data_IF_827286353400
#
_entry.id   IF_827286353400
#
_cell.length_a   1.000
_cell.length_b   1.000
_cell.length_c   1.000
_cell.angle_alpha   90.00
_cell.angle_beta   90.00
_cell.angle_gamma   90.00
#
_symmetry.space_group_name_H-M   'P 1'
#
loop_
_entity.id
_entity.type
_entity.pdbx_description
1 polymer ?
#
# COMPACT_ATOMS: atom_id res chain seq x y z
N UNK A 1 3.27 16.40 8.79
CA UNK A 1 4.07 17.18 8.14
C UNK A 1 5.23 16.41 8.07
N UNK A 2 6.06 16.43 8.57
CA UNK A 2 7.50 15.44 8.24
C UNK A 2 7.23 13.75 7.33
N UNK A 3 6.47 13.25 7.00
CA UNK A 3 6.34 12.10 6.55
C UNK A 3 6.08 12.55 4.90
N UNK A 4 5.17 14.04 4.68
CA UNK A 4 5.39 14.25 3.44
C UNK A 4 6.64 15.00 2.62
N UNK A 5 7.33 15.08 3.34
CA UNK A 5 8.45 16.21 3.01
C UNK A 5 9.40 15.22 2.71
N UNK A 6 9.77 13.58 3.32
CA UNK A 6 10.73 12.78 2.96
C UNK A 6 10.43 12.28 1.98
N UNK A 7 8.85 12.26 1.54
CA UNK A 7 8.26 11.21 0.46
C UNK A 7 8.45 12.51 -1.11
N UNK A 8 8.69 13.63 -1.05
CA UNK A 8 8.40 14.30 -2.09
C UNK A 8 10.25 14.44 -2.13
N UNK A 9 10.85 14.13 -1.20
CA UNK A 9 12.57 14.19 -1.59
C UNK A 9 12.89 13.31 -2.23
N UNK A 10 12.10 12.21 -2.18
CA UNK A 10 12.76 10.70 -2.45
C UNK A 10 12.05 10.49 -4.41
N UNK A 11 10.93 11.39 -4.49
CA UNK A 11 10.16 11.25 -5.98
C UNK A 11 11.41 12.34 -6.74
N UNK A 12 11.82 13.68 -6.07
CA UNK A 12 13.00 13.92 -7.22
C UNK A 12 14.25 13.17 -6.60
N UNK A 13 14.79 12.13 -6.36
CA UNK A 13 16.05 11.53 -6.24
C UNK A 13 15.14 10.15 -7.27
N UNK A 14 13.79 10.41 -8.63
CA UNK A 14 13.89 9.50 -8.73
C UNK A 14 13.29 7.73 -8.23
N UNK A 15 13.17 7.70 -7.01
CA UNK A 15 13.04 6.49 -5.91
C UNK A 15 11.25 7.29 -5.55
N UNK A 16 10.68 5.93 -6.37
CA UNK A 16 9.38 6.02 -6.60
C UNK A 16 8.75 4.95 -5.37
N UNK A 17 7.99 5.87 -4.19
CA UNK A 17 7.56 4.86 -3.35
C UNK A 17 6.45 4.00 -3.75
N UNK A 18 6.92 2.13 -3.61
CA UNK A 18 5.64 1.38 -3.78
C UNK A 18 4.69 1.21 -2.40
N UNK A 19 3.47 1.87 -2.80
CA UNK A 19 2.49 1.97 -1.85
C UNK A 19 0.98 0.46 -2.39
N UNK A 20 1.17 0.27 -1.23
CA UNK A 20 -0.23 -1.00 -1.62
C UNK A 20 -1.20 -0.57 -1.05
N UNK A 21 -2.13 -0.71 -1.64
CA UNK A 21 -3.78 -0.07 -0.97
C UNK A 21 -3.90 -1.57 -0.39
N UNK A 22 -3.80 -1.02 1.32
CA UNK A 22 -4.60 -1.95 2.10
C UNK A 22 -5.95 -1.57 2.42
N UNK A 23 -6.55 -3.02 2.48
CA UNK A 23 -7.66 -3.23 2.13
C UNK A 23 -8.29 -3.44 4.08
N UNK A 24 -9.04 -1.98 4.40
CA UNK A 24 -9.30 -1.72 5.79
C UNK A 24 -11.01 -2.00 6.07
N UNK A 25 -11.19 -2.97 7.11
CA UNK A 25 -12.88 -3.14 7.12
C UNK A 25 -13.63 -2.03 7.98
N UNK A 26 -14.64 -1.83 8.54
CA UNK A 26 -15.37 -1.15 9.37
C UNK A 26 -14.95 -0.55 10.62
N UNK A 27 -14.60 -2.09 10.63
CA UNK A 27 -13.66 -2.21 12.62
C UNK A 27 -12.24 -1.60 12.51
N UNK A 28 -11.72 -1.17 11.13
CA UNK A 28 -10.48 -1.22 11.39
C UNK A 28 -9.19 -2.16 11.10
N UNK A 29 -9.84 -3.42 10.86
CA UNK A 29 -8.82 -4.67 10.53
C UNK A 29 -8.34 -4.16 9.06
N UNK A 30 -7.03 -4.88 9.38
CA UNK A 30 -6.33 -4.63 7.41
C UNK A 30 -6.86 -6.52 7.05
N UNK A 31 -7.72 -6.55 6.02
CA UNK A 31 -7.88 -7.77 5.34
C UNK A 31 -6.73 -7.66 4.17
N UNK A 32 -6.74 -9.08 4.02
CA UNK A 32 -5.95 -9.48 2.73
C UNK A 32 -6.83 -8.98 1.29
N UNK A 33 -6.55 -8.59 0.36
CA UNK A 33 -7.28 -8.62 -0.94
C UNK A 33 -7.47 -9.70 -1.56
N UNK A 34 -8.45 -10.37 -1.37
CA UNK A 34 -9.43 -11.46 -2.16
C UNK A 34 -8.97 -11.07 -3.77
N UNK A 35 -8.98 -12.09 -4.16
CA UNK A 35 -9.26 -12.17 -6.33
C UNK A 35 -10.60 -12.43 -5.97
N UNK A 36 -11.52 -12.50 -7.45
CA UNK A 36 -12.53 -12.31 -7.70
C UNK A 36 -13.13 -13.99 -7.51
N UNK A 37 -12.27 -14.69 -7.30
CA UNK A 37 -12.72 -16.36 -6.94
C UNK A 37 -12.48 -16.39 -5.00
N UNK A 38 -12.09 -15.62 -4.51
CA UNK A 38 -12.16 -15.68 -3.00
C UNK A 38 -10.54 -16.11 -2.35
N UNK A 39 -9.93 -16.12 -3.31
CA UNK A 39 -8.38 -16.48 -3.13
C UNK A 39 -7.77 -15.43 -2.65
N UNK A 40 -6.77 -15.18 -1.67
CA UNK A 40 -5.80 -14.21 -1.01
C UNK A 40 -4.62 -14.37 -2.49
N UNK A 41 -4.89 -13.05 -2.90
CA UNK A 41 -3.85 -12.58 -3.85
C UNK A 41 -2.49 -13.08 -3.35
N UNK A 42 -1.44 -13.53 -4.35
CA UNK A 42 -0.61 -13.80 -3.79
C UNK A 42 0.23 -12.19 -3.39
N UNK A 43 1.37 -12.31 -2.79
CA UNK A 43 2.44 -11.01 -2.67
C UNK A 43 3.21 -11.27 -3.76
N UNK A 44 3.41 -9.97 -4.57
CA UNK A 44 3.79 -9.80 -5.65
C UNK A 44 5.18 -9.28 -5.11
N UNK A 45 6.52 -9.99 -4.81
CA UNK A 45 7.42 -9.44 -4.50
C UNK A 45 8.14 -8.64 -5.53
#
# INVERSE_FOLDING_TARGET
>A
MRSLFAMFFMMERGIMPRFHLLQINAKGNVMCPENENGRPTPPVF
#
